data_IF_402916682225
#
_entry.id   IF_402916682225
#
_cell.length_a   1.000
_cell.length_b   1.000
_cell.length_c   1.000
_cell.angle_alpha   90.00
_cell.angle_beta   90.00
_cell.angle_gamma   90.00
#
_symmetry.space_group_name_H-M   'P 1'
#
loop_
_entity.id
_entity.type
_entity.pdbx_description
1 polymer ?
#
# COMPACT_ATOMS: atom_id res chain seq x y z
N UNK A 1 -8.65 52.50 39.94
CA UNK A 1 -8.09 51.83 38.81
C UNK A 1 -8.25 50.33 39.15
N UNK A 2 -9.40 49.71 39.56
CA UNK A 2 -9.41 48.45 40.54
C UNK A 2 -10.66 47.41 39.96
N UNK A 3 -10.54 46.14 39.74
CA UNK A 3 -11.52 45.66 38.59
C UNK A 3 -12.54 44.97 39.89
N UNK A 4 -13.35 45.95 40.17
CA UNK A 4 -14.84 45.67 40.56
C UNK A 4 -15.59 44.40 41.10
N UNK A 5 -16.09 44.29 42.44
CA UNK A 5 -16.35 42.88 42.15
C UNK A 5 -18.21 42.56 42.06
N UNK A 6 -18.74 41.67 41.91
CA UNK A 6 -19.98 41.54 41.52
C UNK A 6 -20.70 40.81 42.60
N UNK A 7 -21.45 41.41 43.41
CA UNK A 7 -22.16 40.68 44.20
C UNK A 7 -23.00 39.78 44.12
N UNK A 8 -22.96 38.42 45.17
CA UNK A 8 -25.00 37.65 45.19
C UNK A 8 -25.71 38.49 46.61
N UNK A 9 -26.38 38.54 45.76
CA UNK A 9 -28.14 38.06 47.02
C UNK A 9 -29.42 38.13 46.30
N UNK A 10 -30.64 38.52 46.81
CA UNK A 10 -31.30 37.17 46.32
C UNK A 10 -32.76 37.33 45.93
N UNK A 11 -33.76 36.41 44.66
CA UNK A 11 -34.79 36.73 44.72
C UNK A 11 -35.55 35.98 45.76
N UNK A 12 -37.16 36.93 46.15
CA UNK A 12 -37.60 36.60 47.33
C UNK A 12 -39.22 36.28 46.73
N UNK A 13 -39.51 34.91 46.72
CA UNK A 13 -41.32 35.09 46.11
C UNK A 13 -41.37 33.52 46.69
N UNK A 14 -43.05 33.13 47.44
CA UNK A 14 -44.03 33.98 47.88
C UNK A 14 -45.16 32.81 48.26
N UNK A 15 -45.84 32.93 49.26
CA UNK A 15 -47.55 32.11 49.07
C UNK A 15 -47.67 30.89 48.80
N UNK A 16 -48.13 29.95 50.34
CA UNK A 16 -49.04 29.56 50.64
C UNK A 16 -50.39 29.44 49.96
N UNK A 17 -51.38 28.59 49.93
CA UNK A 17 -51.81 27.72 51.07
C UNK A 17 -52.73 26.33 51.95
N UNK A 18 -52.80 25.99 53.05
CA UNK A 18 -53.68 25.26 53.73
C UNK A 18 -54.23 24.39 53.21
N UNK A 19 -54.38 23.33 54.12
CA UNK A 19 -55.41 22.29 54.21
C UNK A 19 -54.65 21.39 55.15
N UNK A 20 -55.34 20.88 56.70
CA UNK A 20 -56.33 21.05 57.39
C UNK A 20 -57.10 19.51 57.33
N UNK A 21 -56.77 18.76 58.18
CA UNK A 21 -57.33 17.65 58.53
C UNK A 21 -56.35 16.61 60.13
N UNK A 22 -56.82 17.29 61.23
CA UNK A 22 -57.64 16.90 62.06
C UNK A 22 -58.54 15.13 62.92
N UNK A 23 -58.34 15.35 64.00
CA UNK A 23 -58.88 14.00 64.67
C UNK A 23 -58.18 12.57 64.25
N UNK A 24 -58.14 11.92 65.79
CA UNK A 24 -58.22 12.00 66.69
C UNK A 24 -57.65 10.05 67.34
N UNK A 25 -57.43 9.80 68.79
CA UNK A 25 -57.63 10.51 69.96
C UNK A 25 -56.87 9.47 70.89
N UNK A 26 -55.82 9.84 71.59
CA UNK A 26 -55.80 10.47 73.47
C UNK A 26 -56.22 9.52 74.42
N UNK A 27 -55.45 9.66 74.92
CA UNK A 27 -55.32 9.12 76.81
C UNK A 27 -54.70 8.13 77.31
N UNK A 28 -54.20 8.09 78.69
CA UNK A 28 -53.97 7.32 79.49
C UNK A 28 -52.64 6.01 79.44
N UNK A 29 -52.00 5.44 80.18
CA UNK A 29 -51.17 6.21 81.58
C UNK A 29 -50.65 5.25 82.56
N UNK A 30 -49.24 6.10 83.45
CA UNK A 30 -48.79 5.51 84.25
C UNK A 30 -47.69 3.77 83.97
N UNK A 31 -46.17 3.93 84.88
CA UNK A 31 -46.63 4.15 86.06
C UNK A 31 -44.96 4.56 86.28
N UNK A 32 -44.42 4.50 87.46
CA UNK A 32 -43.12 4.67 87.99
C UNK A 32 -42.07 3.38 88.67
N UNK A 33 -41.08 3.07 88.31
CA UNK A 33 -39.87 3.01 89.34
C UNK A 33 -39.62 1.51 89.51
N UNK A 34 -38.17 1.09 90.00
CA UNK A 34 -38.12 0.23 90.37
C UNK A 34 -36.49 -0.28 90.03
N UNK A 35 -35.60 0.62 90.58
CA UNK A 35 -34.40 0.05 90.63
C UNK A 35 -33.95 -0.86 91.39
N UNK A 36 -33.29 -2.11 91.38
CA UNK A 36 -32.75 -3.10 92.77
C UNK A 36 -31.57 -3.74 91.62
N UNK A 37 -30.39 -3.79 92.03
CA UNK A 37 -28.65 -4.69 91.60
C UNK A 37 -28.72 -5.72 92.68
N UNK A 38 -29.08 -6.79 92.57
CA UNK A 38 -28.47 -8.21 93.64
C UNK A 38 -27.29 -8.64 92.61
N UNK A 39 -26.61 -9.38 93.40
CA UNK A 39 -25.55 -10.16 92.53
C UNK A 39 -25.64 -11.65 93.19
N UNK A 40 -24.40 -12.68 92.67
CA UNK A 40 -24.71 -14.09 92.48
C UNK A 40 -24.54 -15.23 93.50
N UNK A 41 -24.70 -16.56 92.94
CA UNK A 41 -24.08 -17.87 93.36
C UNK A 41 -24.47 -18.89 92.28
N UNK A 42 -23.47 -19.15 91.82
CA UNK A 42 -22.31 -19.60 91.79
C UNK A 42 -22.55 -21.86 91.95
N UNK A 43 -21.72 -22.60 91.68
CA UNK A 43 -21.89 -24.09 91.48
C UNK A 43 -21.90 -24.53 90.00
N UNK A 44 -21.48 -25.29 89.23
CA UNK A 44 -19.99 -26.44 89.60
C UNK A 44 -20.55 -27.93 89.25
N UNK A 45 -20.06 -28.43 87.88
CA UNK A 45 -19.85 -29.42 86.80
C UNK A 45 -19.10 -29.30 85.94
N UNK A 46 -17.57 -29.52 86.11
CA UNK A 46 -16.79 -31.03 85.46
C UNK A 46 -16.92 -31.39 84.25
N UNK A 47 -15.75 -31.15 83.83
CA UNK A 47 -15.23 -31.80 82.42
C UNK A 47 -15.70 -32.72 81.88
N UNK A 48 -15.74 -33.00 80.53
CA UNK A 48 -15.36 -33.70 79.29
C UNK A 48 -14.93 -32.98 78.02
N UNK A 49 -14.11 -33.92 77.64
CA UNK A 49 -13.15 -33.57 76.35
C UNK A 49 -13.62 -32.41 75.67
N UNK A 50 -12.81 -31.57 75.24
CA UNK A 50 -12.67 -30.28 74.74
C UNK A 50 -11.98 -30.60 72.83
N UNK A 51 -13.42 -30.30 72.31
CA UNK A 51 -12.92 -29.53 71.04
C UNK A 51 -14.08 -28.43 70.48
N UNK A 52 -14.26 -27.49 71.21
CA UNK A 52 -15.25 -26.01 71.07
C UNK A 52 -14.44 -25.13 69.84
N UNK A 53 -15.78 -25.43 68.53
CA UNK A 53 -15.64 -24.63 67.54
C UNK A 53 -15.86 -23.14 67.61
N UNK A 54 -15.24 -22.71 68.75
CA UNK A 54 -15.60 -21.13 69.14
C UNK A 54 -14.03 -20.48 68.17
N UNK A 55 -14.00 -20.52 67.22
CA UNK A 55 -12.38 -19.38 66.43
C UNK A 55 -13.77 -18.64 65.23
N UNK A 56 -15.03 -18.94 65.02
CA UNK A 56 -15.35 -18.01 63.90
C UNK A 56 -15.36 -16.21 64.43
N UNK A 57 -15.19 -16.31 65.55
CA UNK A 57 -14.97 -14.86 66.00
C UNK A 57 -13.70 -13.97 65.72
N UNK A 58 -13.06 -15.02 65.38
CA UNK A 58 -11.87 -14.67 64.98
C UNK A 58 -11.62 -13.67 63.39
N UNK A 59 -12.33 -14.52 62.55
CA UNK A 59 -12.64 -13.91 61.30
C UNK A 59 -13.52 -12.51 61.35
N UNK A 60 -14.27 -12.26 62.06
CA UNK A 60 -14.69 -11.06 62.43
C UNK A 60 -13.47 -9.55 62.01
N UNK A 61 -12.56 -9.85 62.57
CA UNK A 61 -11.34 -8.45 62.70
C UNK A 61 -11.43 -7.96 60.63
N UNK A 62 -11.31 -9.86 60.17
CA UNK A 62 -11.29 -9.38 58.65
C UNK A 62 -12.43 -8.38 58.14
N UNK A 63 -13.91 -8.53 58.54
CA UNK A 63 -14.96 -7.84 58.33
C UNK A 63 -14.89 -6.80 58.32
N UNK A 64 -13.86 -5.96 59.41
CA UNK A 64 -14.19 -4.61 59.82
C UNK A 64 -12.90 -3.77 58.46
N UNK A 65 -12.23 -4.56 58.58
CA UNK A 65 -11.07 -3.95 57.77
C UNK A 65 -11.54 -3.82 56.48
N UNK A 66 -12.06 -5.08 55.86
CA UNK A 66 -12.67 -4.90 54.27
C UNK A 66 -13.93 -4.21 54.30
N UNK A 67 -14.61 -3.55 55.75
CA UNK A 67 -15.79 -2.70 55.54
C UNK A 67 -15.31 -1.19 55.71
N UNK A 68 -14.01 -0.95 56.06
CA UNK A 68 -12.97 0.22 56.46
C UNK A 68 -12.79 0.40 54.50
N UNK A 69 -12.60 -0.43 54.44
CA UNK A 69 -11.79 -0.16 52.70
C UNK A 69 -12.52 0.00 51.72
N UNK A 70 -13.87 -0.83 51.82
CA UNK A 70 -15.03 -0.54 51.09
C UNK A 70 -15.54 0.85 51.13
N UNK A 71 -14.99 1.41 52.24
CA UNK A 71 -15.80 2.69 52.98
C UNK A 71 -14.85 3.94 52.15
N UNK A 72 -13.71 3.70 52.23
CA UNK A 72 -12.13 4.33 51.75
C UNK A 72 -12.38 4.09 50.66
N UNK A 73 -12.82 3.47 49.27
CA UNK A 73 -12.66 2.92 47.94
C UNK A 73 -13.77 3.96 47.57
N UNK A 74 -15.13 4.07 48.07
CA UNK A 74 -15.79 5.21 47.77
C UNK A 74 -15.61 6.75 47.99
N UNK A 75 -14.92 7.07 48.24
CA UNK A 75 -13.92 8.06 48.16
C UNK A 75 -12.61 8.93 47.31
N UNK A 76 -12.29 7.26 46.03
CA UNK A 76 -11.43 7.60 45.36
C UNK A 76 -12.29 8.50 44.65
N UNK A 77 -11.10 9.91 44.15
CA UNK A 77 -11.72 10.93 43.45
C UNK A 77 -12.01 10.10 42.08
N UNK A 78 -13.10 10.60 41.27
CA UNK A 78 -13.46 10.58 40.05
C UNK A 78 -12.37 10.94 39.07
N UNK A 79 -11.44 11.88 39.63
CA UNK A 79 -10.33 11.85 38.74
C UNK A 79 -9.17 10.47 38.99
N UNK A 80 -9.07 10.05 40.04
CA UNK A 80 -8.15 8.63 40.17
C UNK A 80 -8.93 7.55 39.19
N UNK A 81 -10.37 7.26 39.49
CA UNK A 81 -10.98 6.80 38.64
C UNK A 81 -10.83 6.05 37.24
N UNK A 82 -10.71 7.59 36.87
CA UNK A 82 -11.03 8.12 35.46
C UNK A 82 -9.29 7.95 35.25
N UNK A 83 -8.34 8.06 35.90
CA UNK A 83 -6.84 7.81 35.62
C UNK A 83 -6.72 6.33 35.86
N UNK A 84 -7.45 6.01 36.63
CA UNK A 84 -7.09 4.49 36.83
C UNK A 84 -7.46 3.79 34.86
N UNK A 85 -8.21 4.12 34.64
CA UNK A 85 -9.22 3.25 33.28
C UNK A 85 -7.97 4.13 32.43
N UNK A 86 -7.38 5.13 31.94
CA UNK A 86 -6.48 6.04 31.05
C UNK A 86 -5.57 5.15 31.27
N UNK A 87 -4.73 4.81 32.60
CA UNK A 87 -4.09 3.72 32.98
C UNK A 87 -3.75 2.43 32.31
N UNK A 88 -5.03 2.02 32.11
CA UNK A 88 -4.99 0.64 31.78
C UNK A 88 -5.48 0.73 30.47
N UNK A 89 -6.24 1.80 29.54
CA UNK A 89 -6.07 2.03 27.88
C UNK A 89 -4.60 1.88 27.58
N UNK A 90 -3.70 2.96 28.52
CA UNK A 90 -2.23 2.96 27.97
C UNK A 90 -1.13 1.60 28.15
N UNK A 91 -1.78 1.06 28.96
CA UNK A 91 -0.98 -0.03 29.29
C UNK A 91 -1.39 -1.19 28.34
N UNK A 92 -2.60 -1.67 27.97
CA UNK A 92 -3.17 -2.23 26.46
C UNK A 92 -2.54 -1.83 25.21
N UNK A 93 -2.98 -0.72 25.09
CA UNK A 93 -1.74 -0.23 23.96
C UNK A 93 -0.23 -0.06 23.63
N UNK A 94 0.36 -0.10 24.89
CA UNK A 94 1.63 -1.24 24.99
C UNK A 94 2.03 -1.75 24.45
N UNK A 95 1.08 -2.95 25.51
CA UNK A 95 0.61 -4.58 25.26
C UNK A 95 0.95 -4.67 23.85
N UNK A 96 -0.36 -4.55 23.47
CA UNK A 96 -0.77 -4.58 21.35
C UNK A 96 0.23 -4.29 20.67
N UNK A 97 0.87 -3.12 21.23
CA UNK A 97 2.14 -2.81 20.41
C UNK A 97 3.65 -3.18 20.06
N UNK A 98 3.50 -3.75 21.26
CA UNK A 98 4.82 -4.48 22.03
C UNK A 98 5.32 -6.16 21.19
N UNK A 99 3.24 -6.78 21.11
CA UNK A 99 3.83 -7.71 20.77
C UNK A 99 3.72 -8.28 18.71
N UNK A 100 4.59 -8.96 18.31
CA UNK A 100 4.87 -9.43 17.16
C UNK A 100 3.79 -9.80 16.28
N UNK A 101 2.61 -10.51 17.48
CA UNK A 101 1.84 -10.77 16.40
C UNK A 101 0.29 -10.40 17.72
N UNK A 102 0.09 -9.43 17.57
CA UNK A 102 -1.32 -8.73 18.11
C UNK A 102 -2.43 -9.13 18.59
N UNK A 103 -2.58 -10.27 17.31
CA UNK A 103 -3.84 -11.09 17.58
C UNK A 103 -3.85 -12.14 18.01
N UNK A 104 -2.52 -13.11 18.66
CA UNK A 104 -2.86 -14.04 19.09
C UNK A 104 -3.19 -13.86 21.08
N UNK A 105 -2.84 -12.48 21.29
CA UNK A 105 -3.43 -11.58 22.03
C UNK A 105 -5.28 -12.18 22.89
N UNK A 106 -5.46 -12.31 21.55
CA UNK A 106 -7.14 -12.05 21.83
C UNK A 106 -7.83 -13.41 22.14
N UNK A 107 -8.34 -13.61 23.11
CA UNK A 107 -8.20 -15.34 23.45
C UNK A 107 -10.32 -15.86 23.04
N UNK A 108 -9.81 -17.22 21.97
CA UNK A 108 -11.08 -17.99 21.51
C UNK A 108 -11.15 -18.65 22.77
N UNK A 109 -12.65 -18.08 23.43
CA UNK A 109 -13.44 -18.96 23.69
C UNK A 109 -14.60 -19.62 23.33
N UNK A 110 -13.84 -21.81 23.58
CA UNK A 110 -14.57 -22.93 22.87
C UNK A 110 -16.06 -22.56 23.22
N UNK A 111 -16.52 -21.96 23.65
CA UNK A 111 -18.39 -22.35 23.76
C UNK A 111 -18.40 -20.49 23.68
N UNK A 112 -18.22 -19.45 23.55
CA UNK A 112 -18.39 -18.09 23.39
C UNK A 112 -18.08 -18.06 21.78
N UNK A 113 -19.36 -17.11 21.28
CA UNK A 113 -19.01 -16.50 19.69
C UNK A 113 -18.89 -15.27 19.72
N UNK A 114 -18.72 -14.18 21.44
CA UNK A 114 -18.21 -13.09 21.61
C UNK A 114 -16.98 -13.12 22.32
N UNK A 115 -16.08 -12.35 22.06
CA UNK A 115 -14.72 -12.12 22.63
C UNK A 115 -14.66 -10.60 22.75
N UNK A 116 -15.18 -9.91 23.81
CA UNK A 116 -15.43 -8.36 24.33
C UNK A 116 -14.08 -8.30 25.50
N UNK A 117 -13.07 -7.60 24.82
CA UNK A 117 -11.79 -7.11 25.56
C UNK A 117 -11.87 -6.10 25.74
N UNK A 118 -12.86 -4.59 25.36
CA UNK A 118 -13.12 -3.23 25.60
C UNK A 118 -14.07 -3.30 27.21
N UNK A 119 -14.93 -4.02 27.07
CA UNK A 119 -16.25 -4.02 28.55
C UNK A 119 -17.07 -3.25 27.71
N UNK A 120 -17.51 -3.35 25.81
CA UNK A 120 -18.39 -2.03 25.88
C UNK A 120 -19.08 -2.63 25.50
N UNK A 121 -19.90 -4.48 25.63
CA UNK A 121 -21.04 -4.82 25.67
C UNK A 121 -21.91 -5.34 27.22
N UNK A 122 -23.40 -5.30 27.40
CA UNK A 122 -23.81 -5.14 28.40
C UNK A 122 -23.98 -7.12 28.16
N UNK A 123 -24.18 -7.32 29.65
CA UNK A 123 -24.64 -8.76 29.68
C UNK A 123 -25.64 -9.41 29.14
N UNK A 124 -26.49 -8.37 28.87
CA UNK A 124 -27.94 -8.54 28.07
C UNK A 124 -27.73 -8.83 26.63
N UNK A 125 -26.95 -7.09 26.30
CA UNK A 125 -26.40 -7.07 24.75
C UNK A 125 -26.05 -8.51 24.23
N UNK A 126 -24.54 -9.00 24.77
CA UNK A 126 -24.05 -10.14 24.60
C UNK A 126 -24.57 -11.13 24.39
N UNK A 127 -25.67 -11.65 24.87
CA UNK A 127 -26.22 -12.59 25.51
C UNK A 127 -27.40 -12.49 24.26
N UNK A 128 -28.29 -11.86 23.94
CA UNK A 128 -28.70 -11.32 22.45
C UNK A 128 -27.99 -12.07 20.87
N UNK A 129 -26.49 -11.48 21.49
CA UNK A 129 -25.52 -11.27 19.66
C UNK A 129 -25.31 -13.10 20.03
N UNK A 130 -24.96 -13.42 21.10
CA UNK A 130 -24.64 -14.59 21.07
C UNK A 130 -25.90 -15.41 20.61
N UNK A 131 -26.59 -15.77 20.99
CA UNK A 131 -28.03 -15.79 20.55
C UNK A 131 -28.05 -15.64 18.72
N UNK A 132 -28.29 -14.48 18.52
CA UNK A 132 -28.58 -14.14 17.32
C UNK A 132 -27.55 -15.05 16.02
N UNK A 133 -26.41 -15.02 16.52
CA UNK A 133 -25.21 -15.82 16.21
C UNK A 133 -25.46 -17.42 15.70
N UNK A 134 -25.53 -17.93 16.95
CA UNK A 134 -26.31 -19.06 17.04
C UNK A 134 -27.44 -19.74 16.05
N UNK A 135 -28.47 -19.01 16.29
CA UNK A 135 -29.75 -18.75 15.30
C UNK A 135 -28.82 -18.73 13.60
N UNK A 136 -28.33 -17.56 13.35
CA UNK A 136 -27.75 -17.59 11.67
C UNK A 136 -26.74 -18.69 11.40
N UNK A 137 -26.15 -19.24 12.32
CA UNK A 137 -25.08 -20.76 12.54
C UNK A 137 -26.50 -21.54 11.85
N UNK A 138 -27.38 -21.52 12.52
CA UNK A 138 -28.42 -23.20 12.46
C UNK A 138 -29.03 -22.72 11.21
N UNK A 139 -29.59 -21.61 10.30
CA UNK A 139 -30.19 -21.29 8.85
C UNK A 139 -29.49 -21.08 7.99
N UNK A 140 -28.39 -20.63 8.08
CA UNK A 140 -27.56 -20.06 6.85
C UNK A 140 -25.99 -21.11 6.90
N UNK A 141 -25.78 -21.55 7.82
CA UNK A 141 -24.53 -22.56 7.83
C UNK A 141 -23.28 -21.64 7.60
N UNK A 142 -22.98 -20.22 8.35
CA UNK A 142 -22.56 -19.53 8.85
C UNK A 142 -21.77 -19.64 9.82
N UNK A 143 -20.44 -19.63 10.30
CA UNK A 143 -19.80 -19.55 11.41
C UNK A 143 -19.36 -18.24 11.95
N UNK A 144 -20.07 -17.45 12.56
CA UNK A 144 -19.77 -16.01 13.16
C UNK A 144 -19.23 -16.00 14.29
N UNK A 145 -18.13 -14.56 14.03
CA UNK A 145 -17.18 -14.43 15.75
C UNK A 145 -17.54 -12.66 15.49
N UNK A 146 -17.85 -12.29 16.79
CA UNK A 146 -17.66 -10.93 16.95
C UNK A 146 -16.13 -10.52 17.98
N UNK A 147 -15.73 -10.04 17.51
CA UNK A 147 -14.30 -9.48 18.30
C UNK A 147 -14.22 -7.90 18.60
N UNK A 148 -14.22 -7.35 19.89
CA UNK A 148 -13.93 -5.77 20.78
C UNK A 148 -12.66 -5.93 20.41
N UNK A 149 -12.33 -5.55 20.43
CA UNK A 149 -10.45 -4.70 20.97
C UNK A 149 -10.01 -3.34 21.08
N UNK A 150 -9.31 -3.72 21.96
CA UNK A 150 -8.89 -1.66 22.72
C UNK A 150 -8.11 -0.98 21.44
N UNK A 151 -7.38 -1.90 20.64
CA UNK A 151 -6.19 -1.80 19.85
C UNK A 151 -6.12 -2.59 18.53
N UNK A 152 -5.35 -2.35 17.54
CA UNK A 152 -4.59 -3.76 17.01
C UNK A 152 -2.87 -3.04 16.33
N UNK A 153 -2.55 -2.18 17.09
CA UNK A 153 -1.06 -2.07 17.27
C UNK A 153 -0.48 -1.17 16.38
N UNK A 154 0.39 -1.69 15.19
CA UNK A 154 0.83 -1.13 13.90
C UNK A 154 0.39 -2.09 12.91
N UNK A 155 -0.50 -2.70 13.10
CA UNK A 155 -1.25 -3.52 11.85
C UNK A 155 -2.37 -2.50 11.62
N UNK A 156 -2.57 -3.15 10.60
CA UNK A 156 -4.04 -2.63 9.43
C UNK A 156 -4.92 -3.11 10.42
N UNK A 157 -6.18 -2.85 10.77
CA UNK A 157 -7.47 -3.52 11.08
C UNK A 157 -7.69 -4.71 10.20
N UNK A 158 -7.76 -4.38 9.28
CA UNK A 158 -8.59 -5.94 7.96
C UNK A 158 -7.50 -6.85 8.07
N UNK A 159 -6.17 -6.66 8.74
CA UNK A 159 -5.05 -7.47 8.28
C UNK A 159 -5.00 -8.53 9.60
N UNK A 160 -5.33 -7.82 11.24
CA UNK A 160 -5.67 -8.16 12.57
C UNK A 160 -6.77 -9.31 12.43
N UNK A 161 -8.08 -8.85 12.00
CA UNK A 161 -8.92 -9.32 11.47
C UNK A 161 -8.58 -10.67 10.39
N UNK A 162 -8.14 -10.07 9.60
CA UNK A 162 -7.26 -11.92 8.30
C UNK A 162 -6.88 -12.95 9.48
N UNK A 163 -5.90 -12.20 10.27
CA UNK A 163 -5.10 -13.30 11.42
C UNK A 163 -5.93 -13.93 12.34
N UNK A 164 -6.82 -13.19 12.81
CA UNK A 164 -8.04 -13.65 13.71
C UNK A 164 -8.76 -14.57 13.18
N UNK A 165 -9.25 -14.47 11.64
CA UNK A 165 -10.10 -15.33 11.06
C UNK A 165 -9.28 -16.90 10.72
N UNK A 166 -7.84 -16.78 10.11
CA UNK A 166 -7.31 -17.98 9.95
C UNK A 166 -6.59 -19.01 10.97
N UNK A 167 -6.20 -18.02 11.98
CA UNK A 167 -5.58 -18.34 13.33
C UNK A 167 -6.90 -19.59 14.17
N UNK A 168 -7.96 -18.79 14.15
CA UNK A 168 -8.94 -19.65 14.72
C UNK A 168 -10.04 -20.61 13.53
N UNK A 169 -9.11 -20.62 12.27
CA UNK A 169 -10.02 -21.51 11.51
C UNK A 169 -11.79 -21.19 11.29
N UNK A 170 -11.91 -19.91 11.27
CA UNK A 170 -13.11 -19.60 11.67
C UNK A 170 -14.48 -19.91 9.97
N UNK A 171 -14.85 -20.79 10.09
CA UNK A 171 -15.93 -21.20 9.32
C UNK A 171 -15.36 -22.51 8.44
N UNK A 172 -13.99 -23.02 9.16
CA UNK A 172 -13.18 -24.37 8.17
C UNK A 172 -14.27 -25.71 8.25
N UNK A 173 -13.95 -26.78 7.61
CA UNK A 173 -13.32 -26.92 6.19
C UNK A 173 -14.96 -26.22 4.87
N UNK A 174 -15.33 -25.70 5.96
CA UNK A 174 -16.51 -25.46 4.50
C UNK A 174 -16.44 -24.15 3.82
N UNK A 175 -15.77 -23.45 4.56
CA UNK A 175 -15.46 -22.00 4.39
C UNK A 175 -16.48 -20.98 4.00
N UNK A 176 -17.55 -20.98 5.39
CA UNK A 176 -18.48 -19.94 5.36
C UNK A 176 -17.99 -19.34 7.01
N UNK A 177 -16.81 -18.75 7.09
CA UNK A 177 -16.52 -17.67 8.45
C UNK A 177 -16.88 -16.78 8.01
N UNK A 178 -16.98 -15.67 9.12
CA UNK A 178 -17.54 -14.66 9.31
C UNK A 178 -17.05 -13.84 10.14
N UNK A 179 -16.48 -12.75 10.74
CA UNK A 179 -15.42 -12.53 11.71
C UNK A 179 -15.89 -10.61 11.50
N UNK A 180 -16.80 -10.13 12.70
CA UNK A 180 -16.81 -8.80 12.78
C UNK A 180 -15.77 -8.61 14.08
N UNK A 181 -15.07 -7.59 13.61
CA UNK A 181 -14.34 -6.71 14.38
C UNK A 181 -14.31 -5.56 14.91
N UNK A 182 -14.32 -4.96 16.15
CA UNK A 182 -14.78 -3.29 16.38
C UNK A 182 -13.21 -3.07 17.34
N UNK A 183 -12.39 -2.33 16.76
CA UNK A 183 -11.32 -2.16 17.39
C UNK A 183 -11.53 -0.28 17.84
N UNK A 184 -11.19 -0.18 19.15
CA UNK A 184 -12.06 1.01 20.05
C UNK A 184 -11.04 2.49 19.30
N UNK A 185 -9.69 2.21 19.54
CA UNK A 185 -8.48 3.25 19.33
C UNK A 185 -8.61 3.57 17.64
N UNK A 186 -8.67 3.23 17.05
CA UNK A 186 -8.58 3.10 15.42
C UNK A 186 -10.08 3.52 15.01
N UNK A 187 -11.05 3.25 16.02
CA UNK A 187 -12.70 3.70 15.94
C UNK A 187 -13.27 3.36 14.24
N UNK A 188 -12.57 1.56 14.22
CA UNK A 188 -12.85 1.09 13.29
C UNK A 188 -13.62 -0.29 13.27
N UNK A 189 -14.41 -0.25 12.13
CA UNK A 189 -15.20 -1.46 12.05
C UNK A 189 -15.04 -2.15 10.78
N UNK A 190 -14.98 -3.34 10.91
CA UNK A 190 -14.12 -4.40 9.57
C UNK A 190 -15.14 -5.46 9.98
N UNK A 191 -15.74 -6.11 8.29
CA UNK A 191 -16.50 -7.32 8.47
C UNK A 191 -15.25 -8.13 7.71
N UNK A 192 -14.62 -8.88 8.33
CA UNK A 192 -13.83 -9.99 7.37
C UNK A 192 -14.28 -11.43 7.24
N UNK A 193 -14.29 -12.05 5.86
CA UNK A 193 -15.23 -13.34 5.10
C UNK A 193 -14.13 -14.15 5.28
N UNK A 194 -14.46 -15.30 4.71
CA UNK A 194 -13.92 -16.49 3.97
C UNK A 194 -13.82 -16.34 2.76
N UNK A 195 -13.02 -16.68 1.99
CA UNK A 195 -13.19 -16.20 0.57
C UNK A 195 -13.75 -16.74 -0.61
N UNK A 196 -14.62 -17.68 -0.17
CA UNK A 196 -15.70 -18.21 -0.71
C UNK A 196 -17.21 -17.55 -0.99
N UNK A 197 -17.57 -16.36 0.26
CA UNK A 197 -18.32 -16.05 0.96
C UNK A 197 -18.32 -14.52 0.74
N UNK A 198 -16.96 -14.17 0.63
CA UNK A 198 -16.15 -12.67 0.44
C UNK A 198 -17.67 -11.51 -0.53
N UNK A 199 -17.39 -12.45 -1.55
CA UNK A 199 -18.65 -11.66 -2.58
C UNK A 199 -20.07 -11.33 -2.30
N UNK A 200 -20.29 -12.13 -1.23
CA UNK A 200 -21.97 -11.81 -0.66
C UNK A 200 -21.87 -10.69 0.52
N UNK A 201 -20.80 -10.35 1.06
CA UNK A 201 -20.49 -9.43 2.09
C UNK A 201 -19.80 -8.54 1.55
N UNK A 202 -19.73 -7.31 0.30
CA UNK A 202 -19.05 -6.34 -0.09
C UNK A 202 -18.83 -5.49 0.79
N UNK A 203 -18.20 -4.65 0.54
CA UNK A 203 -17.75 -3.58 1.46
C UNK A 203 -18.60 -2.36 1.59
N UNK A 204 -19.60 -1.91 0.51
CA UNK A 204 -20.16 -1.46 0.53
C UNK A 204 -21.53 -1.24 1.42
N UNK A 205 -21.92 -2.95 1.40
CA UNK A 205 -22.92 -2.80 2.35
C UNK A 205 -22.65 -3.09 4.20
N UNK A 206 -21.08 -3.28 4.01
CA UNK A 206 -20.90 -2.80 5.53
C UNK A 206 -20.42 -0.96 5.73
N UNK A 207 -20.28 -0.38 4.75
CA UNK A 207 -19.71 0.94 4.97
C UNK A 207 -21.32 1.31 5.07
N UNK A 208 -22.21 1.38 4.31
CA UNK A 208 -23.96 1.54 4.32
C UNK A 208 -24.86 1.52 5.90
N UNK A 209 -24.19 -0.19 6.26
CA UNK A 209 -24.56 -0.60 7.75
C UNK A 209 -23.91 -0.10 8.95
N UNK A 210 -22.52 0.77 9.00
CA UNK A 210 -21.82 1.04 10.08
C UNK A 210 -22.11 2.75 9.76
N UNK A 211 -22.58 3.29 8.88
CA UNK A 211 -23.59 4.85 8.54
C UNK A 211 -24.28 5.06 8.93
N UNK A 212 -25.36 4.40 8.53
CA UNK A 212 -26.76 4.21 8.80
C UNK A 212 -27.09 3.84 9.70
N UNK A 213 -26.86 2.80 10.81
CA UNK A 213 -26.68 2.06 11.96
C UNK A 213 -25.88 2.49 13.10
N UNK A 214 -25.00 2.01 12.79
CA UNK A 214 -24.00 1.95 14.14
C UNK A 214 -23.23 3.08 14.33
N UNK A 215 -23.14 4.41 13.41
CA UNK A 215 -22.74 5.77 13.52
C UNK A 215 -23.67 6.62 14.71
N UNK A 216 -24.96 6.36 13.89
CA UNK A 216 -25.65 6.89 15.12
C UNK A 216 -26.52 6.79 16.63
N UNK A 217 -26.28 5.39 16.73
CA UNK A 217 -26.58 4.62 18.01
C UNK A 217 -25.17 4.97 19.04
N UNK A 218 -23.75 5.00 18.57
CA UNK A 218 -22.59 5.15 19.18
C UNK A 218 -22.92 6.91 19.47
N UNK A 219 -23.24 7.80 19.09
CA UNK A 219 -23.08 8.81 18.87
C UNK A 219 -24.08 9.30 19.88
N UNK A 220 -25.40 8.28 20.08
CA UNK A 220 -26.50 8.54 21.47
C UNK A 220 -26.12 7.74 22.26
N UNK A 221 -24.68 6.79 22.69
CA UNK A 221 -24.05 6.57 23.49
C UNK A 221 -24.49 5.28 24.24
N UNK A 222 -25.24 4.83 23.14
CA UNK A 222 -25.80 3.18 23.15
C UNK A 222 -24.91 2.44 22.13
N UNK A 223 -23.66 2.65 22.84
CA UNK A 223 -22.66 1.59 21.59
C UNK A 223 -22.82 0.03 21.86
N UNK A 224 -23.47 -0.34 23.10
CA UNK A 224 -23.43 -1.94 22.71
C UNK A 224 -24.73 -2.27 21.99
N UNK A 225 -25.84 -1.85 22.36
CA UNK A 225 -26.92 -1.97 21.27
C UNK A 225 -26.81 -1.30 19.91
N UNK A 226 -25.69 -0.57 19.61
CA UNK A 226 -25.11 -0.24 18.02
C UNK A 226 -24.37 -1.63 17.51
N UNK A 227 -23.88 -2.92 18.50
CA UNK A 227 -23.33 -3.63 17.81
C UNK A 227 -24.43 -4.75 17.53
N UNK A 228 -25.14 -5.02 18.27
CA UNK A 228 -26.32 -5.76 18.72
C UNK A 228 -27.33 -5.48 17.11
N UNK A 229 -27.55 -4.26 16.74
CA UNK A 229 -28.17 -3.59 15.40
C UNK A 229 -27.12 -4.19 14.04
N UNK A 230 -25.76 -3.78 14.29
CA UNK A 230 -24.96 -4.03 13.49
C UNK A 230 -25.13 -5.43 13.04
N UNK A 231 -25.08 -6.38 14.59
CA UNK A 231 -24.92 -8.08 13.98
C UNK A 231 -26.47 -8.83 13.45
N UNK A 232 -27.63 -8.00 13.46
CA UNK A 232 -28.88 -7.60 13.20
C UNK A 232 -28.81 -7.57 11.55
N UNK A 233 -28.39 -6.46 11.22
CA UNK A 233 -27.80 -6.14 9.34
C UNK A 233 -27.31 -7.51 8.90
N UNK A 234 -26.35 -7.92 9.55
CA UNK A 234 -25.10 -8.44 8.95
C UNK A 234 -26.05 -10.07 8.85
N UNK A 235 -26.75 -10.40 9.92
CA UNK A 235 -27.56 -12.01 10.08
C UNK A 235 -28.75 -11.85 8.63
N UNK A 236 -29.76 -11.01 8.24
CA UNK A 236 -30.14 -10.56 7.54
C UNK A 236 -29.83 -10.57 6.21
N UNK A 237 -28.32 -9.66 6.02
CA UNK A 237 -27.43 -9.84 4.70
C UNK A 237 -27.32 -11.59 4.28
N UNK A 238 -27.03 -12.09 5.54
CA UNK A 238 -26.47 -14.03 5.42
C UNK A 238 -27.68 -14.19 5.45
N UNK A 239 -28.92 -13.85 5.71
CA UNK A 239 -30.68 -15.02 5.30
C UNK A 239 -30.77 -14.64 3.78
N UNK A 240 -30.57 -13.57 3.46
CA UNK A 240 -30.84 -12.95 2.00
C UNK A 240 -29.70 -13.80 0.93
N UNK A 241 -28.92 -13.73 1.29
CA UNK A 241 -27.50 -14.18 0.34
C UNK A 241 -27.43 -15.44 0.56
N UNK A 242 -27.65 -16.45 1.64
CA UNK A 242 -27.63 -17.25 1.69
C UNK A 242 -27.93 -18.79 0.94
N UNK A 243 -29.58 -18.42 0.03
CA UNK A 243 -29.84 -19.07 -0.77
C UNK A 243 -29.05 -18.69 -2.38
N UNK A 244 -28.28 -18.17 -2.22
CA UNK A 244 -27.67 -17.78 -3.88
C UNK A 244 -25.86 -17.86 -3.51
N UNK A 245 -25.37 -18.36 -2.47
CA UNK A 245 -24.10 -18.97 -2.24
C UNK A 245 -24.01 -20.44 -2.88
N UNK A 246 -24.98 -20.83 -2.03
CA UNK A 246 -25.22 -22.46 -2.20
C UNK A 246 -25.56 -22.73 -3.24
N UNK A 247 -25.73 -21.85 -4.40
CA UNK A 247 -26.26 -22.78 -5.78
C UNK A 247 -25.04 -22.58 -6.72
N UNK A 248 -23.70 -22.64 -6.13
CA UNK A 248 -22.54 -22.45 -6.69
C UNK A 248 -22.47 -23.94 -7.07
N UNK A 249 -21.76 -24.43 -8.68
CA UNK A 249 -21.62 -25.37 -9.41
C UNK A 249 -20.58 -25.56 -8.88
N UNK A 250 -19.79 -25.33 -8.07
CA UNK A 250 -18.69 -25.61 -7.24
C UNK A 250 -18.77 -25.70 -5.73
N UNK A 251 -18.59 -26.41 -4.90
CA UNK A 251 -18.81 -26.58 -3.28
C UNK A 251 -17.76 -25.58 -2.69
N UNK A 252 -18.38 -24.52 -1.96
CA UNK A 252 -17.57 -23.79 -1.19
C UNK A 252 -16.36 -23.43 -0.78
N UNK A 253 -15.57 -25.01 -0.44
CA UNK A 253 -14.05 -25.27 0.03
C UNK A 253 -13.34 -25.08 -1.21
N UNK A 254 -13.81 -25.84 -2.28
CA UNK A 254 -13.22 -26.15 -3.84
C UNK A 254 -13.45 -24.87 -4.12
N UNK A 255 -14.46 -23.79 -4.39
CA UNK A 255 -14.45 -22.30 -4.23
C UNK A 255 -13.27 -21.61 -3.99
N UNK A 256 -13.09 -21.96 -2.96
CA UNK A 256 -12.00 -21.15 -2.16
C UNK A 256 -10.45 -21.19 -3.04
N UNK A 257 -9.99 -22.88 -3.14
CA UNK A 257 -9.26 -23.04 -3.63
C UNK A 257 -8.77 -22.44 -5.13
N UNK A 258 -9.71 -22.69 -6.29
CA UNK A 258 -9.98 -22.24 -7.68
C UNK A 258 -9.97 -20.34 -7.62
N UNK A 259 -10.32 -19.47 -6.61
CA UNK A 259 -10.29 -18.45 -6.28
C UNK A 259 -8.73 -17.80 -5.89
N UNK A 260 -8.39 -18.69 -4.97
CA UNK A 260 -6.95 -18.52 -4.64
C UNK A 260 -6.29 -18.71 -6.08
N UNK A 261 -6.12 -19.73 -6.66
CA UNK A 261 -5.00 -20.35 -8.02
C UNK A 261 -5.22 -19.15 -9.00
N UNK A 262 -6.68 -18.57 -9.09
CA UNK A 262 -7.09 -17.09 -10.04
C UNK A 262 -6.28 -16.30 -9.61
N UNK A 263 -6.11 -15.79 -8.69
CA UNK A 263 -5.56 -14.24 -8.22
C UNK A 263 -4.12 -14.65 -8.11
N UNK A 264 -3.59 -16.03 -8.10
CA UNK A 264 -2.20 -16.19 -7.76
C UNK A 264 -1.28 -16.21 -9.42
N UNK A 265 -2.27 -16.83 -10.42
CA UNK A 265 -2.13 -16.98 -12.10
C UNK A 265 -2.29 -15.48 -12.05
N UNK A 266 -3.11 -14.30 -11.84
CA UNK A 266 -3.73 -13.13 -12.32
C UNK A 266 -2.26 -12.55 -12.06
N UNK A 267 -1.47 -12.59 -10.73
CA UNK A 267 -0.61 -12.01 -10.44
C UNK A 267 0.72 -12.54 -11.18
N UNK A 268 0.82 -13.73 -11.44
CA UNK A 268 1.77 -14.19 -12.15
C UNK A 268 2.02 -13.44 -13.80
N UNK A 269 0.87 -13.29 -13.92
CA UNK A 269 0.93 -12.82 -15.50
C UNK A 269 0.69 -11.55 -15.55
N UNK A 270 0.69 -10.43 -14.85
CA UNK A 270 0.26 -8.87 -14.64
C UNK A 270 1.98 -8.51 -14.14
N UNK A 271 2.30 -9.05 -13.17
CA UNK A 271 3.47 -8.56 -12.19
C UNK A 271 4.53 -9.19 -12.68
N UNK A 272 4.82 -10.27 -13.14
CA UNK A 272 6.10 -10.83 -13.56
C UNK A 272 6.51 -10.29 -14.52
N UNK A 273 5.73 -10.17 -15.65
CA UNK A 273 6.76 -9.51 -16.77
C UNK A 273 7.48 -8.18 -16.36
N UNK A 274 6.75 -7.13 -15.64
CA UNK A 274 7.32 -5.78 -15.74
C UNK A 274 8.67 -6.13 -14.61
N UNK A 275 8.66 -7.06 -13.98
CA UNK A 275 9.93 -7.15 -13.25
C UNK A 275 10.87 -8.22 -14.42
N UNK A 276 10.73 -8.56 -15.38
CA UNK A 276 11.60 -9.11 -15.87
C UNK A 276 12.10 -8.55 -16.76
N UNK A 277 10.89 -7.51 -17.20
CA UNK A 277 11.32 -6.23 -18.39
C UNK A 277 12.59 -5.07 -17.37
N UNK A 278 12.10 -4.84 -16.53
CA UNK A 278 12.75 -4.31 -15.52
C UNK A 278 14.31 -4.78 -15.23
N UNK A 279 14.13 -5.88 -14.82
CA UNK A 279 15.91 -6.43 -14.85
C UNK A 279 16.47 -6.18 -16.10
N UNK A 280 16.00 -6.70 -17.18
CA UNK A 280 16.40 -6.67 -18.32
C UNK A 280 16.72 -4.76 -18.91
N UNK A 281 15.51 -4.33 -18.74
CA UNK A 281 16.13 -2.87 -18.58
C UNK A 281 17.29 -2.56 -17.94
N UNK A 282 17.24 -2.50 -16.58
CA UNK A 282 18.50 -2.31 -15.59
C UNK A 282 19.70 -3.16 -16.10
N UNK A 283 19.80 -4.30 -16.51
CA UNK A 283 21.16 -5.10 -17.10
C UNK A 283 21.35 -4.15 -18.19
N UNK A 284 20.75 -3.98 -18.84
CA UNK A 284 20.97 -3.16 -20.43
C UNK A 284 21.42 -1.64 -20.40
N UNK A 285 21.14 -0.83 -19.34
CA UNK A 285 21.51 0.37 -18.75
C UNK A 285 22.55 0.09 -17.89
N UNK A 286 23.16 -1.29 -16.92
CA UNK A 286 24.44 -1.53 -16.87
C UNK A 286 25.35 -1.92 -17.62
N UNK A 287 24.81 -2.52 -18.75
CA UNK A 287 26.11 -2.62 -19.21
C UNK A 287 27.01 -1.50 -20.32
N UNK A 288 25.71 -0.37 -21.03
CA UNK A 288 25.76 0.68 -21.57
C UNK A 288 26.85 1.75 -20.67
N UNK A 289 26.63 1.51 -18.95
CA UNK A 289 27.22 2.35 -18.37
C UNK A 289 28.47 2.10 -17.92
N UNK A 290 29.01 0.22 -17.95
CA UNK A 290 30.00 -0.46 -17.17
C UNK A 290 31.17 -0.14 -18.55
N UNK A 291 30.75 -0.16 -19.62
CA UNK A 291 31.10 0.20 -21.04
C UNK A 291 31.68 1.61 -20.86
N UNK A 292 30.89 2.78 -20.48
CA UNK A 292 31.21 3.68 -21.06
C UNK A 292 32.48 4.57 -19.14
N UNK A 293 32.40 2.74 -18.83
CA UNK A 293 33.40 3.62 -17.50
C UNK A 293 34.84 2.98 -18.03
N UNK A 294 34.54 1.40 -18.50
CA UNK A 294 35.64 1.00 -19.18
C UNK A 294 36.54 2.11 -20.25
N UNK A 295 35.75 2.70 -21.10
CA UNK A 295 35.88 3.75 -21.76
C UNK A 295 36.91 5.25 -21.49
N UNK A 296 36.65 4.99 -19.56
CA UNK A 296 37.39 6.13 -18.93
C UNK A 296 38.66 5.16 -18.19
N UNK A 297 38.96 4.11 -18.32
CA UNK A 297 39.85 3.15 -18.02
C UNK A 297 41.09 2.83 -18.49
N UNK A 298 42.32 3.16 -17.87
CA UNK A 298 43.63 3.32 -18.79
C UNK A 298 44.30 1.34 -18.90
N UNK A 299 44.09 0.88 -20.10
CA UNK A 299 44.20 -0.67 -19.79
C UNK A 299 45.29 -1.51 -19.52
N UNK A 300 46.43 -0.60 -18.83
CA UNK A 300 47.76 -1.11 -18.35
C UNK A 300 47.62 -0.99 -16.77
N UNK A 301 46.86 0.32 -16.33
CA UNK A 301 47.35 0.61 -15.13
C UNK A 301 45.79 1.31 -14.29
N UNK A 302 45.10 0.33 -15.17
CA UNK A 302 43.88 0.83 -14.17
C UNK A 302 43.71 2.26 -13.61
N UNK A 303 44.44 3.27 -14.08
CA UNK A 303 44.07 4.29 -13.91
C UNK A 303 42.74 5.61 -14.96
N UNK A 304 42.22 6.09 -14.04
CA UNK A 304 41.58 6.95 -14.78
C UNK A 304 41.98 8.08 -15.52
N UNK A 305 41.52 8.03 -16.87
CA UNK A 305 42.00 9.06 -18.12
C UNK A 305 41.45 10.00 -18.32
N UNK A 306 41.74 11.46 -19.09
CA UNK A 306 41.04 12.50 -18.64
C UNK A 306 40.68 12.60 -20.44
N UNK A 307 39.59 12.87 -20.83
CA UNK A 307 39.50 13.03 -22.20
C UNK A 307 40.10 14.59 -22.61
N UNK A 308 41.06 14.30 -23.79
CA UNK A 308 41.49 15.26 -24.62
C UNK A 308 40.48 16.50 -25.54
N UNK A 309 41.22 17.69 -25.12
CA UNK A 309 39.99 18.56 -25.85
C UNK A 309 40.89 19.46 -26.88
N UNK A 310 41.61 19.79 -26.55
CA UNK A 310 42.72 21.03 -27.29
C UNK A 310 43.21 21.02 -28.37
N UNK A 311 42.70 21.04 -29.52
CA UNK A 311 42.36 21.30 -30.97
C UNK A 311 44.05 21.11 -31.24
N UNK A 312 44.99 21.61 -30.91
CA UNK A 312 47.01 21.74 -31.10
C UNK A 312 47.00 20.48 -30.64
N UNK A 313 46.78 19.83 -29.56
CA UNK A 313 47.01 18.22 -29.50
C UNK A 313 46.07 16.98 -29.78
N UNK A 314 44.72 17.29 -30.35
CA UNK A 314 43.98 16.76 -31.77
C UNK A 314 44.63 16.69 -32.73
N UNK A 315 45.69 17.31 -33.28
CA UNK A 315 46.19 17.26 -34.69
C UNK A 315 47.27 16.80 -34.40
N UNK A 316 48.15 17.10 -33.33
CA UNK A 316 49.82 16.26 -33.43
C UNK A 316 49.67 14.63 -33.20
N UNK A 317 48.48 13.98 -32.37
CA UNK A 317 47.84 12.79 -31.97
C UNK A 317 47.18 11.94 -33.16
N UNK A 318 46.76 12.74 -33.95
CA UNK A 318 45.90 12.37 -35.12
C UNK A 318 46.46 12.01 -36.97
N UNK A 319 46.17 11.24 -37.11
CA UNK A 319 46.56 10.85 -38.67
C UNK A 319 45.81 12.48 -39.25
N UNK A 320 46.20 12.85 -40.44
CA UNK A 320 45.56 13.88 -40.87
C UNK A 320 44.32 13.75 -41.54
N UNK A 321 43.79 12.44 -41.82
CA UNK A 321 42.28 11.88 -42.75
C UNK A 321 41.40 12.00 -41.39
N UNK A 322 41.65 11.59 -39.85
CA UNK A 322 41.27 11.54 -38.34
C UNK A 322 41.04 12.84 -38.17
N UNK A 323 42.01 13.86 -38.61
CA UNK A 323 41.60 15.28 -38.13
C UNK A 323 40.52 15.97 -38.99
N UNK A 324 40.66 15.88 -40.20
CA UNK A 324 39.80 16.07 -40.99
C UNK A 324 38.13 15.69 -41.27
N UNK A 325 38.09 14.66 -40.79
CA UNK A 325 36.75 13.92 -40.22
C UNK A 325 36.04 14.50 -39.06
N UNK A 326 36.91 14.83 -37.97
CA UNK A 326 36.55 15.41 -36.68
C UNK A 326 35.65 16.76 -36.75
N UNK A 327 36.82 17.86 -38.00
CA UNK A 327 36.83 19.41 -38.67
C UNK A 327 35.37 19.45 -38.94
N UNK A 328 35.42 18.27 -40.13
CA UNK A 328 34.12 18.39 -40.65
C UNK A 328 33.03 17.81 -40.21
N UNK A 329 32.47 17.73 -38.68
CA UNK A 329 32.11 16.83 -38.03
C UNK A 329 31.25 15.33 -38.47
N UNK A 330 32.30 14.68 -38.84
CA UNK A 330 31.39 13.51 -39.72
C UNK A 330 31.86 12.51 -39.00
N UNK A 331 33.10 12.17 -37.99
CA UNK A 331 33.22 11.50 -37.08
C UNK A 331 33.36 11.90 -35.46
N UNK A 332 32.90 11.61 -35.06
CA UNK A 332 33.49 11.96 -33.19
C UNK A 332 34.44 11.19 -33.12
N UNK A 333 35.64 11.18 -32.74
CA UNK A 333 36.84 10.63 -31.78
C UNK A 333 37.16 10.88 -30.45
N UNK A 334 36.68 9.82 -29.44
CA UNK A 334 36.98 9.59 -28.69
C UNK A 334 38.59 9.63 -28.45
N UNK A 335 39.48 10.50 -27.69
CA UNK A 335 40.71 10.78 -27.26
C UNK A 335 41.34 10.96 -25.56
N UNK A 336 41.37 9.75 -25.48
CA UNK A 336 42.21 9.97 -23.58
C UNK A 336 43.53 9.95 -23.37
N UNK A 337 44.16 10.69 -22.38
CA UNK A 337 45.25 10.30 -21.85
C UNK A 337 45.00 9.98 -20.50
N UNK A 338 46.49 9.23 -20.38
CA UNK A 338 46.51 8.88 -19.08
C UNK A 338 47.44 9.37 -18.34
N UNK A 339 47.11 10.21 -16.79
CA UNK A 339 48.18 10.85 -16.45
C UNK A 339 48.77 9.83 -15.63
N UNK A 340 49.05 8.75 -15.46
CA UNK A 340 49.75 7.63 -15.03
C UNK A 340 50.86 7.00 -15.78
N UNK A 341 50.56 6.74 -16.59
CA UNK A 341 51.64 6.20 -17.95
C UNK A 341 52.91 7.43 -17.85
N UNK A 342 53.73 7.09 -17.94
CA UNK A 342 55.37 7.60 -18.38
C UNK A 342 55.59 7.40 -19.73
N UNK A 343 54.75 6.35 -20.80
CA UNK A 343 54.49 6.83 -22.09
C UNK A 343 53.27 7.26 -21.87
N UNK A 344 53.71 8.63 -22.05
CA UNK A 344 52.39 9.70 -22.50
C UNK A 344 51.97 9.92 -23.91
N UNK A 345 52.87 9.02 -24.79
CA UNK A 345 52.58 8.98 -26.11
C UNK A 345 51.28 7.69 -26.34
N UNK A 346 50.77 7.24 -25.92
CA UNK A 346 50.00 5.76 -25.99
C UNK A 346 48.24 6.54 -25.96
N UNK A 347 47.93 7.14 -26.74
CA UNK A 347 46.69 7.82 -26.96
C UNK A 347 45.98 6.31 -27.53
N UNK A 348 45.14 5.60 -26.76
CA UNK A 348 44.09 5.24 -27.74
C UNK A 348 42.56 5.91 -28.10
N UNK A 349 42.10 5.62 -29.11
CA UNK A 349 41.23 6.11 -30.22
C UNK A 349 40.50 4.74 -29.36
N UNK A 350 39.53 5.56 -28.66
CA UNK A 350 38.69 4.39 -28.26
C UNK A 350 37.16 3.73 -28.99
N UNK A 351 36.63 4.93 -29.32
CA UNK A 351 35.85 4.53 -30.84
C UNK A 351 36.00 6.04 -31.84
N UNK A 352 35.26 5.65 -32.93
CA UNK A 352 34.53 6.72 -34.28
C UNK A 352 33.30 6.40 -34.30
N UNK A 353 32.55 7.55 -33.52
CA UNK A 353 31.35 7.88 -33.74
C UNK A 353 30.59 8.40 -35.15
N UNK A 354 30.28 7.50 -35.73
CA UNK A 354 30.18 8.14 -37.50
C UNK A 354 28.73 8.83 -37.30
N UNK A 355 28.70 9.74 -37.99
CA UNK A 355 27.28 10.94 -38.58
C UNK A 355 26.64 10.60 -39.42
N UNK A 356 25.47 9.48 -39.72
CA UNK A 356 24.82 9.31 -40.57
C UNK A 356 24.51 9.96 -41.62
N UNK A 357 25.29 11.76 -41.85
CA UNK A 357 24.75 12.50 -42.53
C UNK A 357 25.01 12.28 -43.64
N UNK A 358 23.95 12.90 -44.67
CA UNK A 358 24.32 12.62 -45.96
C UNK A 358 25.36 13.65 -46.51
N UNK A 359 25.86 14.46 -45.34
CA UNK A 359 26.89 15.38 -46.04
C UNK A 359 28.05 14.46 -45.80
N UNK A 360 28.05 13.69 -45.28
CA UNK A 360 29.76 13.11 -45.39
C UNK A 360 30.04 11.91 -46.28
N UNK A 361 30.67 12.06 -46.91
CA UNK A 361 31.10 11.06 -48.10
C UNK A 361 31.96 10.58 -47.61
N UNK A 362 32.77 9.30 -48.31
CA UNK A 362 34.00 8.48 -47.99
C UNK A 362 34.35 8.39 -49.23
N UNK A 363 35.80 8.57 -49.12
CA UNK A 363 36.97 8.45 -50.17
C UNK A 363 37.11 7.02 -49.84
N UNK A 364 36.74 6.60 -51.58
CA UNK A 364 37.16 5.24 -51.79
C UNK A 364 38.62 4.69 -51.90
N UNK A 365 39.99 5.63 -51.83
CA UNK A 365 41.19 5.62 -51.85
C UNK A 365 41.81 5.44 -50.73
N UNK A 366 41.19 5.88 -49.50
CA UNK A 366 41.58 6.49 -48.34
C UNK A 366 40.37 6.13 -47.16
N UNK A 367 39.57 5.39 -47.44
CA UNK A 367 38.66 4.94 -46.46
C UNK A 367 38.51 6.18 -45.16
N UNK A 368 38.77 7.60 -45.24
CA UNK A 368 38.07 8.82 -44.57
C UNK A 368 37.09 9.63 -44.99
N UNK A 369 36.64 9.82 -44.42
CA UNK A 369 34.93 10.56 -44.73
C UNK A 369 35.50 12.34 -45.11
N UNK A 370 35.94 12.09 -45.70
CA UNK A 370 36.56 13.98 -46.32
C UNK A 370 36.48 14.03 -47.66
N UNK A 371 35.27 13.76 -48.45
CA UNK A 371 34.94 13.92 -49.87
C UNK A 371 34.40 15.03 -50.01
N UNK A 372 34.78 15.89 -50.33
CA UNK A 372 33.30 17.04 -50.74
C UNK A 372 32.91 16.80 -52.21
N UNK A 373 31.60 17.09 -52.44
CA UNK A 373 30.57 16.94 -53.54
C UNK A 373 29.89 17.99 -54.31
N UNK A 374 30.56 18.72 -55.57
CA UNK A 374 30.56 19.62 -56.13
C UNK A 374 30.03 19.27 -57.12
N UNK A 375 28.39 20.19 -57.42
CA UNK A 375 27.71 19.03 -58.59
C UNK A 375 27.03 20.47 -59.53
N UNK A 376 27.30 20.50 -60.93
CA UNK A 376 27.42 21.51 -61.60
C UNK A 376 26.45 21.15 -62.81
N UNK A 377 25.66 22.00 -63.63
CA UNK A 377 24.95 21.46 -64.59
C UNK A 377 25.96 22.33 -66.11
N UNK A 378 26.24 21.33 -66.70
CA UNK A 378 27.44 21.89 -67.81
C UNK A 378 25.93 22.20 -68.94
N UNK A 379 25.08 21.29 -68.99
CA UNK A 379 24.02 21.13 -70.21
C UNK A 379 22.40 20.98 -69.04
N UNK A 380 21.84 21.88 -69.88
CA UNK A 380 20.58 22.29 -69.54
C UNK A 380 19.36 21.19 -70.53
N UNK A 381 18.81 20.04 -70.22
CA UNK A 381 17.87 19.61 -70.85
C UNK A 381 16.94 20.33 -71.62
N UNK A 382 16.67 20.30 -72.71
CA UNK A 382 16.05 20.80 -73.73
C UNK A 382 14.50 19.57 -74.25
N UNK A 383 14.02 19.46 -75.12
CA UNK A 383 12.62 18.92 -75.66
C UNK A 383 13.36 18.26 -76.53
N UNK A 384 14.69 17.76 -77.02
CA UNK A 384 15.45 17.12 -78.05
C UNK A 384 16.70 16.44 -77.41
N UNK A 385 17.37 16.99 -76.80
CA UNK A 385 18.45 16.37 -76.07
C UNK A 385 18.23 16.56 -74.60
N UNK A 386 19.76 15.81 -73.79
CA UNK A 386 19.35 15.54 -73.15
C UNK A 386 20.10 16.53 -72.19
N UNK A 387 20.19 16.61 -70.78
CA UNK A 387 21.08 17.93 -70.54
C UNK A 387 22.22 16.85 -69.91
N UNK A 388 23.13 17.54 -69.23
CA UNK A 388 24.63 17.05 -68.25
C UNK A 388 24.66 17.25 -67.44
N UNK A 389 24.91 16.81 -65.77
CA UNK A 389 25.00 17.10 -64.94
C UNK A 389 26.61 16.56 -64.45
N UNK A 390 27.58 17.29 -63.68
CA UNK A 390 28.74 16.91 -63.60
C UNK A 390 28.90 16.68 -62.11
N UNK A 391 28.83 15.71 -61.41
CA UNK A 391 29.26 15.41 -59.91
C UNK A 391 30.79 15.30 -59.74
N UNK A 392 31.15 16.04 -59.06
CA UNK A 392 32.82 16.15 -58.98
C UNK A 392 32.98 15.76 -57.54
N UNK A 393 33.33 14.71 -57.25
CA UNK A 393 34.37 13.91 -55.92
C UNK A 393 35.62 14.28 -55.14
N UNK A 394 35.74 15.44 -54.48
CA UNK A 394 37.11 15.76 -54.55
C UNK A 394 37.50 15.39 -52.77
N UNK A 395 38.66 14.64 -52.67
CA UNK A 395 39.00 14.20 -51.28
C UNK A 395 39.98 15.08 -50.87
N UNK A 396 39.48 15.58 -49.73
CA UNK A 396 40.45 16.78 -49.04
C UNK A 396 42.14 15.76 -48.22
N UNK A 397 41.84 15.12 -48.04
CA UNK A 397 42.75 14.01 -47.44
C UNK A 397 43.93 13.44 -48.75
N UNK A 398 43.79 12.58 -50.15
CA UNK A 398 44.23 12.29 -50.24
C UNK A 398 44.51 12.94 -51.75
N UNK A 399 43.76 14.18 -52.00
CA UNK A 399 43.89 15.06 -52.91
C UNK A 399 43.50 14.28 -54.53
N UNK A 400 42.87 12.81 -54.44
CA UNK A 400 42.41 12.11 -55.65
C UNK A 400 40.68 12.75 -55.78
N UNK A 401 40.67 12.87 -57.05
CA UNK A 401 39.41 13.84 -57.03
C UNK A 401 38.62 12.79 -58.29
N UNK A 402 37.60 12.61 -58.60
CA UNK A 402 36.81 11.52 -59.48
C UNK A 402 35.28 11.89 -59.95
N UNK A 403 35.15 12.45 -61.33
CA UNK A 403 34.28 12.73 -61.62
C UNK A 403 33.34 12.05 -62.59
N UNK A 404 31.74 12.29 -61.96
CA UNK A 404 30.67 11.14 -62.55
C UNK A 404 29.70 12.19 -63.47
N UNK A 405 29.60 12.10 -64.36
CA UNK A 405 28.58 12.69 -65.53
C UNK A 405 27.13 11.54 -65.74
N UNK A 406 26.33 12.46 -64.50
CA UNK A 406 24.67 12.21 -64.87
C UNK A 406 23.97 12.87 -65.70
N UNK A 407 23.10 11.91 -66.75
CA UNK A 407 22.65 12.36 -67.60
C UNK A 407 21.07 13.32 -67.23
N UNK A 408 20.88 14.31 -67.68
CA UNK A 408 19.55 14.99 -67.07
C UNK A 408 18.42 14.35 -68.39
N UNK A 409 17.92 13.86 -67.68
CA UNK A 409 16.88 13.67 -69.02
C UNK A 409 15.75 14.06 -69.51
N UNK A 410 15.28 14.54 -70.89
CA UNK A 410 14.58 15.52 -71.31
C UNK A 410 12.99 14.84 -71.20
N UNK A 411 12.27 16.15 -70.80
CA UNK A 411 10.82 15.77 -70.37
C UNK A 411 10.25 14.79 -71.69
N UNK A 412 9.55 14.17 -70.80
CA UNK A 412 8.68 13.10 -72.09
C UNK A 412 7.17 13.86 -72.27
N UNK A 413 7.06 14.40 -73.36
CA UNK A 413 5.25 14.69 -73.96
C UNK A 413 5.11 12.89 -73.92
N UNK A 414 3.70 12.66 -72.92
CA UNK A 414 3.40 11.19 -73.20
C UNK A 414 2.07 11.38 -74.23
N UNK A 415 2.28 11.81 -75.31
CA UNK A 415 0.68 11.19 -76.05
C UNK A 415 0.18 9.58 -75.85
N UNK A 416 -0.78 9.82 -75.18
CA UNK A 416 -1.80 8.63 -74.35
C UNK A 416 -1.44 7.08 -75.23
N UNK A 417 -0.70 6.64 -76.02
CA UNK A 417 -1.10 5.11 -76.62
C UNK A 417 0.27 4.62 -76.49
N UNK A 418 1.55 5.16 -76.59
CA UNK A 418 3.05 4.57 -76.42
C UNK A 418 3.09 3.87 -74.90
N UNK A 419 3.71 3.40 -74.44
CA UNK A 419 4.15 2.49 -73.16
C UNK A 419 5.33 3.69 -73.10
N UNK A 420 5.26 4.08 -71.36
CA UNK A 420 6.42 5.00 -71.24
C UNK A 420 7.92 4.51 -70.72
N UNK A 421 7.74 2.98 -71.03
CA UNK A 421 8.97 2.52 -71.20
C UNK A 421 9.75 1.61 -72.47
N UNK A 422 9.52 2.56 -73.31
CA UNK A 422 9.37 2.32 -74.70
C UNK A 422 10.79 2.55 -75.59
N UNK A 423 10.93 4.31 -74.58
CA UNK A 423 12.56 5.08 -74.95
C UNK A 423 13.50 4.39 -74.14
N UNK A 424 13.32 3.18 -72.94
CA UNK A 424 14.78 2.77 -71.93
C UNK A 424 14.90 1.48 -73.26
N UNK A 425 14.23 0.96 -74.00
CA UNK A 425 14.24 -0.29 -74.70
C UNK A 425 15.15 0.42 -75.73
N UNK A 426 14.65 1.37 -76.91
CA UNK A 426 15.62 1.50 -78.15
C UNK A 426 16.11 2.44 -77.48
N UNK A 427 16.68 3.30 -76.32
CA UNK A 427 18.14 3.74 -75.90
C UNK A 427 19.02 3.08 -75.72
N UNK A 428 18.80 1.56 -75.11
CA UNK A 428 19.62 0.34 -74.60
C UNK A 428 19.96 0.20 -76.14
N UNK A 429 19.21 -0.13 -76.60
CA UNK A 429 19.27 -0.40 -77.99
C UNK A 429 20.41 1.03 -79.07
N UNK A 430 20.70 2.03 -78.65
CA UNK A 430 21.57 2.75 -79.19
C UNK A 430 22.64 3.23 -78.90
N UNK A 431 22.83 3.09 -77.13
CA UNK A 431 24.12 3.06 -76.42
C UNK A 431 25.03 1.28 -76.73
N UNK A 432 24.43 0.05 -76.70
CA UNK A 432 24.96 -0.71 -77.94
C UNK A 432 25.27 -0.70 -79.30
N UNK A 433 25.12 0.38 -79.63
CA UNK A 433 26.23 0.95 -80.94
C UNK A 433 27.21 1.72 -80.84
N UNK A 434 27.09 2.40 -80.12
CA UNK A 434 28.24 3.41 -80.25
C UNK A 434 29.28 3.20 -78.77
N UNK A 435 29.31 1.63 -78.29
CA UNK A 435 30.16 1.54 -77.33
C UNK A 435 30.78 2.29 -76.40
N UNK A 436 30.07 3.28 -75.65
CA UNK A 436 30.26 4.05 -74.54
C UNK A 436 29.78 2.96 -73.29
N UNK A 437 30.64 2.20 -73.01
CA UNK A 437 29.85 1.20 -71.33
C UNK A 437 30.06 2.76 -70.35
N UNK A 438 28.93 2.80 -69.53
CA UNK A 438 28.69 3.44 -68.61
C UNK A 438 29.01 2.79 -67.43
#
# INVERSE_FOLDING_TARGET
MERTRINFSPLRVSSSPARRILSDIVFFSGGRGGSAVFRPVLLMAQRSAGVNLLSPLAKLGQSRDLAADIKAGRHRNNKEVIASFEKIQTFDEIHYRKSDRPWELVPRYAKKRVSDLCGLLSSEDRMEIEQAIDKMQSLCEVDMYVVLVPTVGYTTPRAFANSILFDWGIGEPRGNGLLLLIAQSEASVQLVTSPAIEEYFAEHFLQAAVKEIFQPLVREGKASYAVVQLVYAIARQAQEMHTLWNRGFLALPTRNKVRFAAKTAAYGVTSVPYLLIGIIFFGLCSTVLVNQIIDTMCPTCYGSMHRVRDDATLQSIMTRGQYLEFSNGCAHYRVWKCPRCADSSRVTLTSRDLHQSTRCLQCMDCNYYTCTLTKEVQKLPTKEEDGLKQLLYTCENCRIGREVLLPLLRPIDTTSEANWYDFLIDRASTHKKTGIKL
#
